data_IF_625768374185
#
_entry.id   IF_625768374185
#
_cell.length_a   1.000
_cell.length_b   1.000
_cell.length_c   1.000
_cell.angle_alpha   90.00
_cell.angle_beta   90.00
_cell.angle_gamma   90.00
#
_symmetry.space_group_name_H-M   'P 1'
#
loop_
_entity.id
_entity.type
_entity.pdbx_description
1 polymer ?
#
# COMPACT_ATOMS: atom_id res chain seq x y z
N UNK A 1 26.28 7.51 -67.55
CA UNK A 1 27.50 6.99 -66.58
C UNK A 1 28.23 8.48 -65.87
N UNK A 2 28.28 9.07 -65.82
CA UNK A 2 29.08 9.99 -64.42
C UNK A 2 29.00 9.53 -62.90
N UNK A 3 28.22 8.71 -62.67
CA UNK A 3 27.89 8.35 -61.50
C UNK A 3 28.64 7.47 -60.69
N UNK A 4 29.26 6.98 -61.77
CA UNK A 4 30.39 5.47 -60.97
C UNK A 4 31.62 5.28 -60.33
N UNK A 5 31.94 6.58 -61.59
CA UNK A 5 33.52 7.40 -60.97
C UNK A 5 33.60 8.58 -60.21
N UNK A 6 32.54 8.93 -59.75
CA UNK A 6 32.40 9.79 -58.78
C UNK A 6 32.75 8.84 -57.26
N UNK A 7 31.98 7.89 -56.77
CA UNK A 7 31.87 7.04 -55.66
C UNK A 7 32.94 6.53 -55.98
N UNK A 8 33.92 6.02 -56.72
CA UNK A 8 35.23 5.20 -56.44
C UNK A 8 36.25 6.22 -55.58
N UNK A 9 36.18 7.46 -56.89
CA UNK A 9 36.98 8.93 -56.60
C UNK A 9 36.57 8.74 -54.67
N UNK A 10 35.45 9.15 -54.47
CA UNK A 10 35.48 9.36 -52.58
C UNK A 10 35.53 7.96 -51.57
N UNK A 11 35.40 6.53 -52.39
CA UNK A 11 36.07 5.70 -51.37
C UNK A 11 37.46 5.41 -51.54
N UNK A 12 38.03 6.30 -52.57
CA UNK A 12 39.58 6.22 -52.57
C UNK A 12 40.48 7.31 -51.68
N UNK A 13 39.65 8.81 -51.50
CA UNK A 13 39.66 9.41 -50.73
C UNK A 13 39.50 9.27 -49.47
N UNK A 14 39.00 8.10 -48.94
CA UNK A 14 38.38 7.39 -47.69
C UNK A 14 39.02 6.77 -47.04
N UNK A 15 39.87 6.39 -48.40
CA UNK A 15 40.55 4.60 -47.87
C UNK A 15 41.78 5.18 -48.22
N UNK A 16 42.60 6.57 -48.41
CA UNK A 16 44.22 7.13 -48.44
C UNK A 16 44.27 7.55 -47.12
N UNK A 17 43.02 8.12 -46.64
CA UNK A 17 43.09 9.10 -45.34
C UNK A 17 43.58 10.23 -46.13
N UNK A 18 43.25 10.68 -47.26
CA UNK A 18 43.67 12.55 -47.57
C UNK A 18 43.20 13.33 -46.36
N UNK A 19 42.41 13.34 -45.88
CA UNK A 19 42.30 14.18 -44.28
C UNK A 19 41.44 13.28 -43.21
N UNK A 20 42.98 13.77 -41.94
CA UNK A 20 41.71 12.71 -40.57
C UNK A 20 40.31 12.59 -40.90
N UNK A 21 39.41 13.86 -41.49
CA UNK A 21 38.04 14.05 -41.18
C UNK A 21 37.20 12.86 -41.97
N UNK A 22 37.89 12.09 -42.61
CA UNK A 22 37.34 10.52 -42.92
C UNK A 22 36.84 9.17 -42.09
N UNK A 23 38.42 9.85 -41.08
CA UNK A 23 38.34 8.49 -40.56
C UNK A 23 36.78 8.40 -39.60
N UNK A 24 36.09 8.89 -39.22
CA UNK A 24 35.15 9.34 -38.57
C UNK A 24 33.69 8.90 -39.07
N UNK A 25 33.63 8.83 -40.27
CA UNK A 25 32.93 8.05 -40.88
C UNK A 25 33.37 6.74 -41.94
N UNK A 26 32.00 5.62 -42.40
CA UNK A 26 31.78 4.60 -42.76
C UNK A 26 32.28 5.09 -44.52
N UNK A 27 32.35 4.04 -45.27
CA UNK A 27 32.82 4.03 -46.50
C UNK A 27 31.40 5.30 -47.34
N UNK A 28 31.90 5.93 -47.89
CA UNK A 28 30.44 7.08 -48.81
C UNK A 28 30.03 6.10 -49.72
N UNK A 29 28.43 6.27 -49.90
CA UNK A 29 27.24 6.28 -50.37
C UNK A 29 26.72 7.11 -51.30
N UNK A 30 26.30 6.80 -52.57
CA UNK A 30 25.50 8.01 -53.23
C UNK A 30 24.24 8.30 -52.65
N UNK A 31 24.16 9.71 -52.29
CA UNK A 31 22.75 9.71 -51.95
C UNK A 31 22.01 10.13 -53.06
N UNK A 32 20.63 9.92 -52.56
CA UNK A 32 19.18 10.33 -52.96
C UNK A 32 19.36 11.74 -53.21
N UNK A 33 20.07 12.73 -52.54
CA UNK A 33 19.60 14.24 -52.53
C UNK A 33 20.74 14.73 -54.07
N UNK A 34 20.25 15.70 -54.25
CA UNK A 34 20.83 16.20 -55.62
C UNK A 34 21.43 17.61 -54.69
N UNK A 35 22.51 17.81 -55.67
CA UNK A 35 22.69 19.66 -55.40
C UNK A 35 22.52 20.25 -56.61
N UNK A 36 22.80 21.65 -56.48
CA UNK A 36 22.05 22.80 -57.02
C UNK A 36 22.37 22.65 -58.64
N UNK A 37 23.27 21.58 -59.13
CA UNK A 37 23.50 21.46 -59.99
C UNK A 37 23.00 20.03 -61.00
N UNK A 38 21.96 19.65 -59.95
CA UNK A 38 21.12 18.31 -60.18
C UNK A 38 22.04 16.81 -60.17
N UNK A 39 23.10 16.62 -59.63
CA UNK A 39 24.14 16.11 -59.36
C UNK A 39 23.83 15.71 -58.19
N UNK A 40 24.08 14.13 -57.59
CA UNK A 40 23.98 12.98 -56.65
C UNK A 40 25.18 13.48 -55.58
N UNK A 41 24.79 13.78 -54.57
CA UNK A 41 25.28 14.13 -53.32
C UNK A 41 26.52 13.08 -53.11
N UNK A 42 27.79 12.98 -52.26
CA UNK A 42 27.75 11.75 -51.82
C UNK A 42 27.58 11.91 -50.29
N UNK A 43 27.17 11.09 -49.24
CA UNK A 43 26.57 10.54 -48.57
C UNK A 43 27.94 10.17 -47.31
N UNK A 44 28.39 10.61 -46.21
CA UNK A 44 29.40 9.86 -45.35
C UNK A 44 28.71 9.92 -43.74
N UNK A 45 28.60 8.48 -43.46
CA UNK A 45 27.35 8.00 -42.25
C UNK A 45 28.44 8.27 -41.09
N UNK A 46 28.32 8.73 -40.57
CA UNK A 46 28.94 9.17 -38.98
C UNK A 46 29.02 7.66 -38.19
N UNK A 47 30.25 7.24 -37.67
CA UNK A 47 30.62 5.88 -36.77
C UNK A 47 29.77 6.17 -35.84
N UNK A 48 29.87 7.33 -34.76
CA UNK A 48 29.28 7.79 -33.44
C UNK A 48 27.89 7.70 -33.65
N UNK A 49 27.26 8.82 -34.09
CA UNK A 49 25.43 8.98 -34.16
C UNK A 49 25.16 8.88 -35.54
N UNK A 50 25.30 7.60 -36.46
CA UNK A 50 24.76 6.65 -37.60
C UNK A 50 24.09 7.52 -38.44
N UNK A 51 24.23 8.99 -38.57
CA UNK A 51 23.69 10.01 -39.37
C UNK A 51 24.46 10.33 -40.72
N UNK A 52 23.59 10.66 -41.56
CA UNK A 52 24.18 11.07 -43.05
C UNK A 52 24.60 12.37 -43.11
N UNK A 53 26.01 12.53 -43.57
CA UNK A 53 26.16 14.12 -43.81
C UNK A 53 26.35 13.92 -45.68
N UNK A 54 25.89 14.82 -46.19
CA UNK A 54 25.78 15.09 -47.75
C UNK A 54 26.64 15.77 -47.86
N UNK A 55 27.36 15.41 -48.94
CA UNK A 55 28.90 16.31 -49.62
C UNK A 55 28.46 16.53 -51.27
N UNK A 56 28.25 18.27 -51.63
CA UNK A 56 28.26 17.86 -53.19
C UNK A 56 29.76 17.35 -53.71
N UNK A 57 29.52 16.88 -54.61
CA UNK A 57 30.57 16.19 -55.73
C UNK A 57 31.68 17.32 -55.68
N UNK A 58 31.72 18.68 -56.39
CA UNK A 58 32.05 20.00 -56.56
C UNK A 58 32.96 20.23 -55.27
N UNK A 59 32.46 19.89 -54.15
CA UNK A 59 33.38 20.80 -52.76
C UNK A 59 34.34 19.61 -52.44
N UNK A 60 36.04 20.26 -52.37
CA UNK A 60 36.82 19.72 -52.02
C UNK A 60 37.43 19.89 -50.76
N UNK A 61 36.73 20.75 -50.03
CA UNK A 61 36.91 21.15 -48.39
C UNK A 61 36.02 19.45 -47.59
N UNK A 62 36.82 19.57 -46.31
CA UNK A 62 36.45 18.66 -45.45
C UNK A 62 35.55 19.15 -44.14
N UNK A 63 35.48 20.92 -44.43
CA UNK A 63 35.24 21.29 -42.84
C UNK A 63 33.84 21.26 -42.50
N UNK A 64 33.10 20.06 -43.77
CA UNK A 64 31.36 19.81 -42.91
C UNK A 64 31.65 18.75 -42.45
N UNK A 65 32.48 17.97 -42.73
CA UNK A 65 32.73 16.64 -41.81
C UNK A 65 33.49 16.79 -40.80
N UNK A 66 34.48 17.49 -40.60
CA UNK A 66 35.35 17.55 -39.49
C UNK A 66 34.17 18.75 -38.62
N UNK A 67 33.26 19.51 -38.82
CA UNK A 67 32.37 20.30 -37.66
C UNK A 67 31.50 18.97 -37.41
N UNK A 68 30.70 18.13 -38.11
CA UNK A 68 30.11 17.23 -37.83
C UNK A 68 31.21 16.25 -36.26
N UNK A 69 32.04 15.70 -37.48
CA UNK A 69 32.68 14.52 -36.16
C UNK A 69 32.97 15.12 -35.02
N UNK A 70 33.54 16.44 -34.73
CA UNK A 70 34.31 17.12 -33.53
C UNK A 70 33.25 17.01 -32.74
N UNK A 71 32.00 17.91 -33.32
CA UNK A 71 30.24 17.76 -32.62
C UNK A 71 29.85 16.72 -31.76
N UNK A 72 30.12 15.16 -32.36
CA UNK A 72 29.69 14.13 -32.00
C UNK A 72 30.56 13.22 -31.49
N UNK A 73 31.86 13.80 -31.28
CA UNK A 73 32.73 13.48 -30.36
C UNK A 73 32.55 14.12 -28.70
N UNK A 74 32.37 15.38 -29.26
CA UNK A 74 31.73 15.99 -27.83
C UNK A 74 30.91 15.98 -27.12
N UNK A 75 29.88 14.90 -28.12
CA UNK A 75 28.22 14.69 -27.20
C UNK A 75 28.55 13.70 -26.46
N UNK A 76 29.35 12.59 -27.14
CA UNK A 76 29.63 11.01 -26.57
C UNK A 76 29.90 11.43 -25.49
N UNK A 77 31.64 12.51 -25.36
CA UNK A 77 32.11 12.54 -24.32
C UNK A 77 31.44 13.49 -23.24
N UNK A 78 30.04 13.98 -23.29
CA UNK A 78 29.15 14.28 -22.15
C UNK A 78 28.88 13.49 -21.36
N UNK A 79 29.05 13.51 -19.98
CA UNK A 79 28.30 12.80 -19.09
C UNK A 79 26.70 13.15 -19.57
N UNK A 80 26.03 11.99 -19.03
CA UNK A 80 24.34 11.98 -19.64
C UNK A 80 23.73 13.15 -18.44
N UNK A 81 23.57 14.45 -19.14
CA UNK A 81 22.73 15.39 -18.44
C UNK A 81 21.34 15.07 -18.55
N UNK A 82 20.84 14.98 -17.14
CA UNK A 82 19.14 14.42 -17.19
C UNK A 82 18.94 13.05 -17.01
N UNK A 83 18.81 12.58 -16.21
CA UNK A 83 18.33 11.03 -16.08
C UNK A 83 16.96 11.31 -16.00
N UNK A 84 16.00 10.87 -17.05
CA UNK A 84 14.74 10.81 -16.87
C UNK A 84 13.75 10.18 -16.08
N UNK A 85 13.16 10.60 -14.99
CA UNK A 85 12.45 9.75 -14.33
C UNK A 85 12.23 8.27 -14.76
N UNK A 86 11.86 8.05 -15.35
CA UNK A 86 11.70 6.55 -16.17
C UNK A 86 13.12 5.97 -15.80
N UNK A 87 14.20 6.49 -16.24
CA UNK A 87 15.60 5.86 -15.33
C UNK A 87 15.81 5.90 -13.99
N UNK A 88 14.92 5.91 -13.39
CA UNK A 88 15.49 5.99 -11.61
C UNK A 88 13.41 5.57 -11.50
N UNK A 89 12.52 4.43 -12.32
CA UNK A 89 12.24 3.21 -12.00
C UNK A 89 10.38 4.17 -11.82
N UNK A 90 10.42 5.35 -12.09
CA UNK A 90 9.23 6.36 -12.34
C UNK A 90 8.55 6.19 -13.66
N UNK A 91 7.67 5.25 -13.86
CA UNK A 91 6.83 4.60 -14.89
C UNK A 91 5.47 5.29 -14.37
N UNK A 92 4.91 6.19 -14.96
CA UNK A 92 3.71 7.03 -14.88
C UNK A 92 2.46 5.67 -15.80
N UNK A 93 2.42 5.23 -15.44
CA UNK A 93 1.53 4.43 -16.14
C UNK A 93 -0.08 5.06 -15.44
N UNK A 94 -0.77 5.63 -16.17
CA UNK A 94 -1.58 6.49 -15.52
C UNK A 94 -3.12 6.24 -15.62
N UNK A 95 -3.13 4.89 -15.36
CA UNK A 95 -4.48 4.03 -14.86
C UNK A 95 -4.65 3.84 -13.61
N UNK A 96 -4.69 4.33 -12.17
CA UNK A 96 -5.40 4.22 -11.15
C UNK A 96 -6.63 3.62 -10.74
N UNK A 97 -6.56 2.78 -10.15
CA UNK A 97 -7.63 1.70 -10.09
C UNK A 97 -8.58 2.41 -9.14
N UNK A 98 -9.49 2.79 -8.75
CA UNK A 98 -10.18 3.41 -7.87
C UNK A 98 -10.71 2.05 -6.55
N UNK A 99 -10.48 1.12 -6.97
CA UNK A 99 -10.76 -0.13 -6.03
C UNK A 99 -9.29 -0.11 -5.14
N UNK A 100 -8.34 0.10 -5.85
CA UNK A 100 -7.26 0.46 -5.32
C UNK A 100 -6.80 1.47 -4.20
N UNK A 101 -7.44 2.41 -4.65
CA UNK A 101 -7.29 3.55 -3.71
C UNK A 101 -8.28 3.51 -2.98
N UNK A 102 -9.29 2.98 -2.86
CA UNK A 102 -10.28 2.82 -2.02
C UNK A 102 -10.19 1.74 -0.53
N UNK A 103 -9.01 0.99 -1.21
CA UNK A 103 -8.31 -0.54 -0.43
C UNK A 103 -7.63 0.62 0.59
N UNK A 104 -6.07 0.95 0.00
CA UNK A 104 -6.02 1.96 0.30
C UNK A 104 -5.92 3.11 1.64
N UNK A 105 -7.17 3.90 1.46
CA UNK A 105 -7.95 4.72 2.35
C UNK A 105 -8.53 3.90 2.94
N UNK A 106 -9.12 3.31 3.12
CA UNK A 106 -9.52 2.24 4.43
C UNK A 106 -8.35 1.52 5.29
N UNK A 107 -7.62 1.08 4.70
CA UNK A 107 -6.12 0.42 5.24
C UNK A 107 -5.74 2.02 5.88
N UNK A 108 -5.27 3.17 5.31
CA UNK A 108 -4.74 4.22 6.24
C UNK A 108 -5.92 4.57 7.39
N UNK A 109 -7.30 4.97 6.94
CA UNK A 109 -8.10 5.28 7.77
C UNK A 109 -8.00 4.55 9.32
N UNK A 110 -8.08 3.07 9.06
CA UNK A 110 -7.98 1.78 9.64
C UNK A 110 -6.96 1.87 10.67
N UNK A 111 -5.67 2.45 9.89
CA UNK A 111 -4.04 2.10 10.85
C UNK A 111 -3.82 3.43 11.84
N UNK A 112 -4.38 4.43 11.17
CA UNK A 112 -4.00 5.90 11.69
C UNK A 112 -5.05 6.10 12.51
N UNK A 113 -5.83 5.40 12.90
CA UNK A 113 -7.72 5.89 13.58
C UNK A 113 -8.51 7.19 12.97
N UNK A 114 -7.77 6.90 11.67
CA UNK A 114 -8.26 8.71 10.86
C UNK A 114 -10.05 8.49 10.43
N UNK A 115 -10.52 9.55 10.78
CA UNK A 115 -11.74 10.46 11.03
C UNK A 115 -12.16 9.88 9.19
N UNK A 116 -12.77 8.96 8.60
CA UNK A 116 -13.55 9.12 7.34
C UNK A 116 -13.12 10.25 6.38
N UNK A 117 -13.97 11.21 7.31
CA UNK A 117 -14.46 12.52 6.60
C UNK A 117 -12.91 13.30 6.03
N UNK A 118 -11.70 13.10 6.74
CA UNK A 118 -10.44 13.49 6.33
C UNK A 118 -10.10 13.53 5.25
N UNK A 119 -10.73 12.41 4.35
CA UNK A 119 -10.12 12.15 3.21
C UNK A 119 -11.02 13.06 2.39
N UNK A 120 -12.30 13.63 2.84
CA UNK A 120 -13.41 14.97 1.92
C UNK A 120 -12.30 16.43 2.65
N UNK A 121 -11.81 16.38 3.40
CA UNK A 121 -11.03 17.49 4.12
C UNK A 121 -10.22 18.56 2.51
N UNK A 122 -10.85 19.87 2.66
CA UNK A 122 -10.42 20.79 1.82
C UNK A 122 -8.67 20.99 2.24
N UNK A 123 -7.80 20.85 3.04
CA UNK A 123 -6.66 20.70 3.27
C UNK A 123 -5.53 19.60 2.43
N UNK A 124 -6.47 18.71 2.83
CA UNK A 124 -5.48 17.24 2.40
C UNK A 124 -6.05 17.25 1.21
N UNK A 125 -7.08 17.38 0.79
CA UNK A 125 -7.39 17.51 -0.88
C UNK A 125 -6.34 18.39 -1.54
N UNK A 126 -5.51 19.60 -0.88
CA UNK A 126 -5.19 20.83 -1.90
C UNK A 126 -3.57 20.09 -1.51
N UNK A 127 -2.99 19.02 -1.10
CA UNK A 127 -1.73 18.43 -1.37
C UNK A 127 -1.69 17.23 -2.13
N UNK A 128 -2.68 16.77 -2.45
CA UNK A 128 -2.83 15.81 -3.24
C UNK A 128 -2.89 15.55 -4.79
N UNK A 129 -2.69 15.01 -5.63
CA UNK A 129 -2.38 15.32 -7.03
C UNK A 129 -3.84 15.07 -7.64
N UNK A 130 -4.49 16.02 -8.54
CA UNK A 130 -5.64 15.61 -9.08
C UNK A 130 -6.12 14.53 -9.84
N UNK A 131 -5.53 13.41 -10.21
CA UNK A 131 -5.81 12.14 -10.69
C UNK A 131 -5.65 11.32 -9.48
N UNK A 132 -5.44 11.85 -8.25
CA UNK A 132 -5.65 11.36 -6.89
C UNK A 132 -6.92 11.41 -6.23
N UNK A 133 -7.35 12.93 -6.74
CA UNK A 133 -8.10 13.57 -6.04
C UNK A 133 -9.62 12.72 -6.45
N UNK A 134 -9.42 12.63 -7.80
CA UNK A 134 -10.67 11.95 -9.02
C UNK A 134 -10.97 10.34 -8.62
N UNK A 135 -9.91 9.72 -8.48
CA UNK A 135 -10.56 8.70 -7.03
C UNK A 135 -10.34 8.75 -5.95
N UNK A 136 -10.44 9.79 -5.29
CA UNK A 136 -10.44 9.39 -3.73
C UNK A 136 -12.21 9.09 -3.35
N UNK A 137 -12.06 7.75 -2.09
CA UNK A 137 -13.23 7.71 -2.22
C UNK A 137 -13.89 8.39 -0.96
N UNK A 138 -15.41 8.46 -0.88
CA UNK A 138 -16.24 9.23 -0.36
C UNK A 138 -16.21 8.26 0.83
N UNK A 139 -16.40 9.12 2.13
CA UNK A 139 -16.55 8.75 4.32
C UNK A 139 -17.65 7.60 3.81
N UNK A 140 -18.84 7.36 3.13
CA UNK A 140 -19.48 6.58 3.06
C UNK A 140 -19.25 4.92 2.26
N UNK A 141 -18.09 5.07 1.30
CA UNK A 141 -17.14 4.15 0.67
C UNK A 141 -16.77 3.55 1.56
N UNK A 142 -15.75 4.45 2.24
CA UNK A 142 -14.13 3.88 2.83
C UNK A 142 -15.35 3.28 4.77
N UNK A 143 -16.23 3.16 4.58
CA UNK A 143 -16.83 2.86 6.00
C UNK A 143 -17.21 1.75 5.59
N UNK A 144 -17.97 1.76 4.28
CA UNK A 144 -18.56 0.10 3.95
C UNK A 144 -17.78 -0.63 3.28
N UNK A 145 -15.87 -0.41 3.05
CA UNK A 145 -15.21 -1.10 2.81
C UNK A 145 -14.55 -1.78 3.76
N UNK A 146 -14.63 -0.61 4.88
CA UNK A 146 -13.98 -1.52 6.02
C UNK A 146 -15.24 -2.97 6.77
N UNK A 147 -16.35 -2.29 6.85
CA UNK A 147 -17.47 -3.29 7.35
C UNK A 147 -16.70 -4.50 6.50
N UNK A 148 -16.92 -4.60 5.30
CA UNK A 148 -16.71 -5.56 4.03
C UNK A 148 -15.57 -6.81 5.08
N UNK A 149 -14.16 -5.38 4.96
CA UNK A 149 -13.47 -6.36 5.77
C UNK A 149 -13.20 -6.88 6.90
N UNK A 150 -14.15 -6.37 7.75
CA UNK A 150 -14.06 -6.57 8.94
C UNK A 150 -15.08 -8.17 8.77
N UNK A 151 -16.12 -8.15 8.12
CA UNK A 151 -16.76 -9.71 8.02
C UNK A 151 -15.72 -10.61 7.62
N UNK A 152 -15.48 -10.54 6.43
CA UNK A 152 -14.51 -11.18 5.99
C UNK A 152 -13.29 -11.87 6.99
N UNK A 153 -12.88 -10.92 8.06
CA UNK A 153 -11.60 -11.09 8.75
C UNK A 153 -12.97 -12.44 9.73
N UNK A 154 -14.01 -11.59 10.34
CA UNK A 154 -14.48 -12.16 11.72
C UNK A 154 -15.08 -13.89 10.76
N UNK A 155 -15.23 -13.96 9.33
CA UNK A 155 -15.80 -15.36 8.81
C UNK A 155 -14.50 -16.06 9.49
N UNK A 156 -13.12 -15.79 8.65
CA UNK A 156 -11.70 -16.57 8.85
C UNK A 156 -11.94 -17.01 10.55
N UNK A 157 -12.21 -15.85 11.72
CA UNK A 157 -11.54 -16.23 12.70
C UNK A 157 -13.06 -17.14 13.56
N UNK A 158 -14.56 -16.89 13.59
CA UNK A 158 -15.11 -17.97 13.41
C UNK A 158 -15.01 -19.48 13.34
N UNK A 159 -14.36 -19.66 12.64
CA UNK A 159 -13.20 -21.11 11.46
C UNK A 159 -12.19 -21.32 12.64
N UNK A 160 -11.49 -20.29 12.73
CA UNK A 160 -10.38 -20.35 13.86
C UNK A 160 -10.78 -20.91 15.53
N UNK A 161 -11.54 -20.32 15.73
CA UNK A 161 -12.41 -20.44 16.73
C UNK A 161 -13.13 -21.68 16.97
N UNK A 162 -13.57 -22.32 16.63
CA UNK A 162 -13.84 -23.93 16.21
C UNK A 162 -13.37 -24.52 16.57
N UNK A 163 -12.09 -24.27 15.79
CA UNK A 163 -11.03 -25.42 15.71
C UNK A 163 -9.32 -25.26 16.45
N UNK A 164 -10.20 -24.22 17.71
CA UNK A 164 -8.77 -23.64 18.73
C UNK A 164 -9.40 -25.36 19.78
N UNK A 165 -8.37 -25.70 20.38
CA UNK A 165 -8.17 -26.64 21.39
C UNK A 165 -7.44 -26.07 22.19
N UNK A 166 -8.06 -25.85 23.86
CA UNK A 166 -7.09 -25.20 24.98
C UNK A 166 -8.11 -23.96 25.39
N UNK A 167 -7.77 -23.82 26.47
CA UNK A 167 -8.21 -22.92 27.41
C UNK A 167 -8.27 -21.10 26.76
N UNK A 168 -9.98 -20.73 26.58
CA UNK A 168 -9.54 -19.55 26.32
C UNK A 168 -10.22 -18.40 27.66
N UNK A 169 -9.78 -17.14 27.52
CA UNK A 169 -10.42 -16.10 28.61
C UNK A 169 -10.93 -14.97 27.99
N UNK A 170 -11.89 -14.42 28.19
CA UNK A 170 -13.14 -13.40 27.99
C UNK A 170 -12.74 -12.22 28.34
N UNK A 171 -12.10 -10.86 28.03
CA UNK A 171 -12.22 -9.60 28.25
C UNK A 171 -13.12 -8.77 27.65
N UNK A 172 -13.86 -8.03 28.92
CA UNK A 172 -14.96 -7.02 28.59
C UNK A 172 -14.60 -6.01 29.21
N UNK A 173 -14.86 -4.80 28.80
CA UNK A 173 -14.74 -3.60 28.73
C UNK A 173 -15.90 -2.99 28.50
N UNK A 174 -16.70 -2.00 29.13
CA UNK A 174 -17.61 -0.83 28.43
C UNK A 174 -17.05 0.62 28.63
N UNK A 175 -17.19 1.36 27.78
CA UNK A 175 -16.78 2.65 27.73
C UNK A 175 -17.30 3.42 27.03
N UNK A 176 -17.53 5.14 27.34
CA UNK A 176 -18.48 5.65 26.44
C UNK A 176 -17.33 6.68 25.21
N UNK A 177 -17.83 6.52 24.31
CA UNK A 177 -16.96 7.09 22.96
C UNK A 177 -16.84 8.83 23.47
N UNK A 178 -16.44 9.42 22.73
CA UNK A 178 -16.33 10.88 22.55
C UNK A 178 -17.42 12.04 21.88
N UNK A 179 -18.30 10.96 21.35
CA UNK A 179 -19.06 11.72 20.86
C UNK A 179 -20.64 10.88 21.20
N UNK A 180 -20.57 10.28 22.68
CA UNK A 180 -21.44 10.00 23.68
C UNK A 180 -22.31 8.58 23.42
N UNK A 181 -21.79 7.45 22.79
CA UNK A 181 -22.41 6.58 22.33
C UNK A 181 -21.45 5.29 23.59
N UNK A 182 -22.05 4.76 24.40
CA UNK A 182 -21.42 3.90 25.00
C UNK A 182 -21.64 2.11 24.46
N UNK A 183 -20.04 2.14 24.42
CA UNK A 183 -19.73 0.41 23.53
C UNK A 183 -19.24 -0.62 24.56
N UNK A 184 -19.23 -1.61 24.55
CA UNK A 184 -18.92 -2.81 24.92
C UNK A 184 -17.88 -3.40 24.26
N UNK A 185 -16.76 -3.48 24.25
CA UNK A 185 -15.83 -4.14 23.47
C UNK A 185 -15.54 -5.31 24.41
N UNK A 186 -15.35 -6.62 23.66
CA UNK A 186 -15.24 -7.71 23.98
C UNK A 186 -13.70 -8.27 22.91
N UNK A 187 -12.96 -9.05 23.87
CA UNK A 187 -11.96 -10.04 23.10
C UNK A 187 -11.48 -11.05 24.17
N UNK A 188 -10.93 -12.31 23.20
CA UNK A 188 -10.78 -13.48 23.76
C UNK A 188 -9.82 -13.27 23.60
N UNK A 189 -8.87 -14.03 24.97
CA UNK A 189 -7.18 -14.02 25.07
C UNK A 189 -7.71 -15.93 24.67
N UNK A 190 -6.37 -16.32 24.27
CA UNK A 190 -5.82 -17.76 23.70
C UNK A 190 -4.58 -17.97 24.02
N UNK A 191 -4.50 -19.10 24.02
CA UNK A 191 -2.88 -19.99 24.54
C UNK A 191 -2.96 -20.55 22.95
N UNK A 192 -1.77 -19.81 22.18
CA UNK A 192 -1.21 -20.76 20.87
C UNK A 192 0.26 -21.34 21.72
N UNK A 193 0.17 -22.27 20.51
CA UNK A 193 1.57 -22.96 20.51
C UNK A 193 2.16 -23.03 19.38
N UNK A 194 3.10 -21.84 19.37
CA UNK A 194 4.28 -21.45 17.95
C UNK A 194 5.19 -23.13 17.32
N UNK A 195 5.59 -23.03 16.14
CA UNK A 195 6.05 -24.17 15.46
C UNK A 195 7.25 -24.48 16.39
N UNK A 196 8.19 -23.43 16.91
CA UNK A 196 9.03 -24.14 18.03
C UNK A 196 8.30 -24.60 19.45
N UNK A 197 7.27 -25.27 19.67
CA UNK A 197 6.08 -25.44 21.15
C UNK A 197 6.14 -24.63 21.68
N UNK A 198 6.58 -23.25 21.57
CA UNK A 198 6.43 -22.56 23.17
C UNK A 198 5.23 -22.14 23.11
N UNK A 199 4.44 -21.75 23.97
CA UNK A 199 3.21 -21.15 24.47
C UNK A 199 3.41 -19.64 23.98
N UNK A 200 2.51 -19.02 23.28
CA UNK A 200 2.64 -17.54 23.09
C UNK A 200 0.63 -16.97 23.38
N UNK A 201 0.40 -16.89 24.35
CA UNK A 201 -0.77 -15.91 24.52
C UNK A 201 -0.99 -15.11 23.33
N UNK A 202 -2.23 -15.05 22.65
CA UNK A 202 -2.74 -14.27 21.55
C UNK A 202 -4.20 -13.72 22.22
N UNK A 203 -4.34 -12.42 21.81
CA UNK A 203 -5.60 -11.87 22.06
C UNK A 203 -5.85 -11.12 21.01
N UNK A 204 -7.88 -11.49 20.16
CA UNK A 204 -8.42 -10.97 19.45
C UNK A 204 -9.56 -10.41 19.99
N UNK A 205 -9.61 -8.88 19.51
CA UNK A 205 -11.18 -8.39 19.69
C UNK A 205 -11.88 -9.50 18.91
N UNK A 206 -13.17 -9.70 19.62
CA UNK A 206 -14.39 -10.71 19.59
C UNK A 206 -15.67 -9.86 18.91
N UNK A 207 -16.05 -8.77 19.29
CA UNK A 207 -17.12 -8.28 18.99
C UNK A 207 -16.61 -6.67 19.60
N UNK A 208 -17.88 -5.74 18.91
CA UNK A 208 -17.93 -4.25 20.31
C UNK A 208 -19.61 -4.13 19.78
N UNK A 209 -20.34 -3.86 20.84
CA UNK A 209 -21.90 -4.17 20.43
C UNK A 209 -21.73 -2.39 21.40
N UNK A 210 -22.93 -1.43 20.43
CA UNK A 210 -23.29 -0.31 21.01
C UNK A 210 -24.24 -0.36 21.95
N UNK A 211 -24.25 -0.37 23.56
CA UNK A 211 -25.07 -0.36 24.52
C UNK A 211 -26.19 0.75 24.21
N UNK A 212 -27.41 0.11 24.62
CA UNK A 212 -28.94 1.04 24.01
C UNK A 212 -29.31 1.43 25.62
N UNK A 213 -29.02 0.96 26.31
CA UNK A 213 -29.25 0.61 27.79
C UNK A 213 -28.24 1.10 29.06
N UNK A 214 -28.70 1.22 29.93
CA UNK A 214 -27.94 2.29 30.88
C UNK A 214 -27.05 1.05 31.23
N UNK A 215 -25.59 1.01 31.55
CA UNK A 215 -25.03 -0.41 32.07
C UNK A 215 -24.93 -0.73 33.45
N UNK A 216 -26.43 -1.25 33.73
CA UNK A 216 -25.93 -2.09 34.77
C UNK A 216 -25.47 -3.35 34.44
N UNK A 217 -25.10 -4.11 35.35
CA UNK A 217 -24.36 -5.34 35.61
C UNK A 217 -25.23 -6.51 34.76
N UNK A 218 -27.06 -6.16 35.10
CA UNK A 218 -27.62 -7.50 34.60
C UNK A 218 -27.48 -6.91 32.80
N UNK A 219 -27.69 -5.91 32.48
CA UNK A 219 -27.65 -5.49 30.73
C UNK A 219 -26.42 -5.77 30.70
N UNK A 220 -25.42 -5.54 30.99
CA UNK A 220 -23.99 -6.14 30.28
C UNK A 220 -23.83 -7.54 30.88
N UNK A 221 -24.36 -8.36 31.23
CA UNK A 221 -24.51 -10.06 31.08
C UNK A 221 -25.22 -10.39 30.15
N UNK A 222 -26.20 -9.79 29.63
CA UNK A 222 -26.59 -10.35 28.97
C UNK A 222 -26.19 -10.06 27.22
N UNK A 223 -25.44 -8.70 27.05
CA UNK A 223 -24.79 -8.36 26.26
C UNK A 223 -23.18 -9.13 26.22
N UNK A 224 -22.84 -9.44 27.52
CA UNK A 224 -21.72 -10.47 27.33
C UNK A 224 -22.20 -12.05 26.89
N UNK A 225 -23.88 -12.38 27.35
CA UNK A 225 -23.96 -13.83 26.70
C UNK A 225 -24.17 -13.78 25.23
N UNK A 226 -24.89 -12.17 24.79
CA UNK A 226 -24.75 -12.33 23.19
C UNK A 226 -23.74 -13.07 22.24
N UNK A 227 -22.85 -12.15 22.78
CA UNK A 227 -21.75 -12.29 22.36
C UNK A 227 -20.73 -13.85 22.05
N UNK A 228 -20.88 -14.23 23.57
CA UNK A 228 -20.86 -15.45 23.44
C UNK A 228 -21.40 -16.66 22.51
N UNK A 229 -22.98 -16.50 22.88
CA UNK A 229 -23.37 -17.13 21.78
C UNK A 229 -23.20 -16.78 20.09
N UNK A 230 -23.35 -15.64 20.13
CA UNK A 230 -22.70 -15.38 18.91
C UNK A 230 -22.08 -16.30 18.28
N UNK A 231 -20.18 -16.44 19.07
CA UNK A 231 -19.42 -17.20 18.53
C UNK A 231 -19.58 -18.52 18.69
N UNK A 232 -20.58 -19.21 19.38
CA UNK A 232 -20.27 -20.67 19.78
C UNK A 232 -19.91 -20.69 20.85
N UNK A 233 -19.13 -19.96 21.89
CA UNK A 233 -18.10 -20.25 23.22
C UNK A 233 -19.16 -20.51 24.31
N UNK A 234 -19.98 -20.88 24.92
CA UNK A 234 -20.63 -20.55 26.05
C UNK A 234 -20.03 -21.53 26.67
N UNK A 235 -19.08 -23.02 26.02
CA UNK A 235 -18.94 -23.83 27.20
C UNK A 235 -17.12 -24.24 26.88
N UNK A 236 -16.50 -23.18 26.46
CA UNK A 236 -15.28 -22.81 26.49
C UNK A 236 -14.47 -21.48 26.70
N UNK A 237 -15.08 -20.63 27.48
CA UNK A 237 -14.72 -20.12 28.28
C UNK A 237 -14.49 -20.34 29.91
N UNK A 238 -12.88 -20.58 30.10
CA UNK A 238 -12.60 -20.30 31.58
C UNK A 238 -12.34 -19.76 32.19
N UNK A 239 -12.84 -18.20 31.96
CA UNK A 239 -12.64 -17.36 32.67
C UNK A 239 -13.00 -15.96 32.20
N UNK A 240 -13.19 -15.09 32.83
CA UNK A 240 -13.70 -13.42 32.42
C UNK A 240 -12.64 -12.47 33.34
N UNK A 241 -12.22 -11.81 32.17
CA UNK A 241 -11.49 -10.37 32.76
C UNK A 241 -11.96 -8.75 32.66
N UNK A 242 -12.51 -8.30 33.80
CA UNK A 242 -13.04 -6.31 33.49
C UNK A 242 -12.34 -6.09 34.34
N UNK A 243 -12.67 -4.47 34.25
CA UNK A 243 -12.18 -3.67 35.23
C UNK A 243 -12.71 -3.87 36.69
N UNK A 244 -12.31 -2.82 37.49
CA UNK A 244 -13.11 -2.95 38.93
C UNK A 244 -14.34 -2.04 39.03
N UNK A 245 -14.92 -1.78 37.91
CA UNK A 245 -16.36 -0.81 38.33
C UNK A 245 -17.62 -2.08 38.82
N UNK A 246 -18.52 -1.32 39.66
CA UNK A 246 -19.23 -1.88 40.69
C UNK A 246 -20.19 -2.66 39.51
N UNK A 247 -20.59 -2.01 38.62
CA UNK A 247 -21.58 -2.74 37.82
C UNK A 247 -20.96 -4.24 36.97
N UNK A 248 -19.67 -4.22 37.21
CA UNK A 248 -19.03 -5.55 36.13
C UNK A 248 -18.87 -6.53 37.55
N UNK A 249 -19.23 -5.87 38.98
CA UNK A 249 -19.53 -6.83 39.92
C UNK A 249 -20.68 -7.78 39.75
N UNK A 250 -21.17 -6.92 39.45
CA UNK A 250 -22.98 -7.15 39.56
C UNK A 250 -22.90 -8.43 38.19
N UNK A 251 -22.66 -7.72 36.91
CA UNK A 251 -22.45 -8.55 35.44
C UNK A 251 -21.82 -9.97 36.07
N UNK A 252 -20.74 -10.13 36.53
CA UNK A 252 -19.99 -11.48 36.59
C UNK A 252 -21.13 -12.51 37.60
N UNK A 253 -21.92 -11.73 38.80
CA UNK A 253 -22.96 -12.35 39.63
C UNK A 253 -24.03 -12.91 38.82
N UNK A 254 -24.43 -12.25 37.63
CA UNK A 254 -25.56 -12.23 37.00
C UNK A 254 -25.10 -13.75 35.75
N UNK A 255 -23.55 -13.87 35.23
CA UNK A 255 -23.61 -14.59 34.57
C UNK A 255 -23.40 -15.89 35.15
N UNK A 256 -23.14 -15.95 36.38
CA UNK A 256 -22.72 -16.90 37.35
C UNK A 256 -24.35 -17.67 37.26
N UNK A 257 -25.16 -16.96 37.52
CA UNK A 257 -26.59 -17.82 37.42
C UNK A 257 -26.96 -18.17 36.29
N UNK A 258 -26.76 -17.64 35.28
CA UNK A 258 -26.82 -18.02 33.96
C UNK A 258 -26.19 -19.55 33.74
N UNK A 259 -25.29 -20.12 34.47
CA UNK A 259 -24.60 -21.58 34.52
C UNK A 259 -23.35 -20.93 34.09
N UNK A 260 -22.67 -20.08 34.11
CA UNK A 260 -21.49 -20.02 32.84
C UNK A 260 -20.49 -20.72 34.39
N UNK A 261 -19.68 -21.75 33.95
CA UNK A 261 -19.00 -22.47 34.47
C UNK A 261 -17.47 -21.84 34.92
N UNK A 262 -17.43 -20.39 34.30
CA UNK A 262 -15.74 -20.05 34.89
C UNK A 262 -15.49 -19.97 36.11
N UNK A 263 -13.93 -20.61 36.04
CA UNK A 263 -13.51 -20.98 37.12
C UNK A 263 -12.52 -19.76 38.12
N UNK A 264 -12.18 -19.00 37.11
CA UNK A 264 -11.42 -17.79 37.69
C UNK A 264 -11.81 -16.38 36.86
N UNK A 265 -12.51 -15.57 37.69
CA UNK A 265 -12.43 -14.03 37.15
C UNK A 265 -11.80 -12.96 38.41
N UNK A 266 -11.05 -12.50 37.10
CA UNK A 266 -10.07 -11.45 37.66
C UNK A 266 -10.51 -10.01 37.82
N UNK A 267 -10.60 -9.07 38.52
CA UNK A 267 -10.69 -7.65 38.66
C UNK A 267 -9.29 -6.92 39.02
N UNK A 268 -8.91 -6.36 37.84
CA UNK A 268 -7.72 -5.75 37.81
C UNK A 268 -7.77 -4.17 37.89
N UNK A 269 -7.03 -3.29 38.73
CA UNK A 269 -6.83 -2.03 38.66
C UNK A 269 -7.14 -1.30 37.45
N UNK A 270 -7.27 -0.02 36.96
CA UNK A 270 -7.34 0.63 35.91
C UNK A 270 -6.23 0.39 34.92
N UNK A 271 -4.95 0.24 35.16
CA UNK A 271 -3.81 0.01 34.32
C UNK A 271 -3.21 -1.29 33.87
N UNK A 272 -4.56 -2.56 33.62
CA UNK A 272 -4.56 -3.31 32.89
C UNK A 272 -5.04 -3.16 32.00
N UNK A 273 -6.41 -2.18 31.49
CA UNK A 273 -6.67 -1.89 30.54
C UNK A 273 -6.43 -1.04 29.43
N UNK A 274 -5.91 0.29 29.83
CA UNK A 274 -5.00 1.31 29.45
C UNK A 274 -3.50 0.35 29.07
N UNK A 275 -3.56 -0.78 29.19
CA UNK A 275 -2.18 -2.19 28.83
C UNK A 275 -3.22 -2.72 27.55
N UNK A 276 -4.43 -3.16 27.55
CA UNK A 276 -5.10 -4.11 26.95
C UNK A 276 -5.85 -3.17 25.56
N UNK A 277 -6.32 -1.86 25.53
CA UNK A 277 -6.40 -1.59 24.57
C UNK A 277 -5.07 -0.93 22.95
N UNK A 278 -4.06 -0.50 23.96
CA UNK A 278 -2.48 -0.45 23.70
C UNK A 278 -2.18 -1.70 22.86
N UNK A 279 -2.28 -2.77 24.13
CA UNK A 279 -1.55 -4.26 23.49
C UNK A 279 -2.58 -4.91 22.56
N UNK A 280 -3.61 -4.18 22.09
CA UNK A 280 -4.29 -5.04 21.01
C UNK A 280 -3.85 -4.55 19.26
N UNK A 281 -3.76 -2.98 19.80
CA UNK A 281 -3.33 -2.82 18.55
C UNK A 281 -1.58 -3.21 18.36
N UNK A 282 -1.03 -3.69 19.10
CA UNK A 282 0.79 -4.03 19.28
C UNK A 282 0.98 -5.78 18.81
N UNK A 283 -0.11 -6.05 19.47
CA UNK A 283 -0.12 -7.70 19.27
C UNK A 283 -0.29 -7.91 17.87
N UNK A 284 -1.19 -7.44 17.48
CA UNK A 284 -1.92 -8.07 15.75
C UNK A 284 -0.94 -7.35 14.91
N UNK A 285 -0.04 -7.14 15.13
CA UNK A 285 1.14 -6.73 14.04
C UNK A 285 2.06 -7.72 14.10
N UNK A 286 2.67 -8.35 15.26
CA UNK A 286 3.55 -9.31 15.44
C UNK A 286 3.30 -10.82 14.59
N UNK A 287 2.39 -10.83 14.00
CA UNK A 287 1.35 -12.66 14.08
C UNK A 287 0.70 -12.61 12.49
N UNK A 288 1.10 -11.90 11.63
CA UNK A 288 0.59 -11.73 10.07
C UNK A 288 1.38 -12.72 9.43
N UNK A 289 1.20 -13.33 8.43
CA UNK A 289 1.88 -13.81 7.09
C UNK A 289 2.75 -12.19 6.34
N UNK A 290 3.62 -12.29 5.98
CA UNK A 290 4.59 -11.07 5.76
C UNK A 290 3.32 -10.40 4.26
N UNK A 291 2.53 -11.15 3.41
CA UNK A 291 2.19 -11.05 2.79
C UNK A 291 0.49 -10.33 3.08
N UNK A 292 0.00 -10.76 4.10
CA UNK A 292 -1.07 -10.68 4.71
C UNK A 292 -1.23 -8.95 5.59
N UNK A 293 -0.17 -8.73 6.56
CA UNK A 293 0.26 -7.81 7.38
C UNK A 293 -0.10 -7.02 6.97
N UNK A 294 -0.33 -5.91 5.33
CA UNK A 294 -0.88 -4.74 5.12
C UNK A 294 -2.33 -4.68 5.53
N UNK A 295 -3.03 -6.01 5.03
CA UNK A 295 -4.41 -5.84 5.26
C UNK A 295 -5.43 -6.00 6.24
N UNK A 296 -4.59 -6.75 7.20
CA UNK A 296 -5.49 -7.36 8.70
C UNK A 296 -5.24 -6.58 9.87
N UNK A 297 -4.06 -5.80 9.57
CA UNK A 297 -3.75 -4.70 10.67
C UNK A 297 -4.50 -3.90 11.05
N UNK A 298 -5.02 -3.35 10.17
CA UNK A 298 -5.72 -2.14 10.29
C UNK A 298 -7.29 -2.05 10.43
N UNK A 299 -7.77 -2.83 10.67
CA UNK A 299 -9.40 -2.92 10.65
C UNK A 299 -10.11 -3.25 11.69
N UNK A 300 -9.55 -3.87 12.96
CA UNK A 300 -10.05 -3.65 14.35
C UNK A 300 -10.27 -2.78 15.33
N UNK A 301 -9.31 -1.68 15.01
CA UNK A 301 -9.45 -0.19 15.72
C UNK A 301 -10.32 0.72 15.10
N UNK A 302 -11.20 0.39 13.86
CA UNK A 302 -12.24 1.04 13.42
C UNK A 302 -13.54 0.58 14.04
N UNK A 303 -13.56 -0.47 14.28
CA UNK A 303 -15.11 -1.35 15.39
C UNK A 303 -15.42 -0.22 15.89
N UNK A 304 -14.53 0.22 17.30
CA UNK A 304 -14.82 0.86 18.09
C UNK A 304 -14.44 2.64 17.64
N UNK A 305 -14.67 3.16 17.24
CA UNK A 305 -14.43 3.81 15.96
C UNK A 305 -15.14 4.67 14.85
N UNK A 306 -15.61 3.46 14.58
CA UNK A 306 -16.85 3.17 13.67
C UNK A 306 -18.06 4.13 14.16
N UNK A 307 -18.28 4.29 15.32
CA UNK A 307 -19.39 4.38 15.84
C UNK A 307 -19.33 5.93 16.54
N UNK A 308 -18.06 6.92 16.17
CA UNK A 308 -18.11 8.26 16.34
C UNK A 308 -17.71 9.11 15.50
N UNK A 309 -17.85 9.22 14.34
CA UNK A 309 -18.15 10.22 13.74
C UNK A 309 -19.27 9.78 12.10
N UNK A 310 -20.88 9.32 12.94
CA UNK A 310 -21.81 9.23 11.52
C UNK A 310 -23.08 10.21 12.05
N UNK A 311 -23.02 11.24 11.60
CA UNK A 311 -23.56 11.75 10.73
C UNK A 311 -23.94 12.07 9.38
#
# INVERSE_FOLDING_TARGET
MPSLDIIDHAQRLATNQVSGAYASYNAPELSQQLDKFGQRKIAWQCKICLNKVNRPVYDSSCSNLLSHANRCIAKEQRPPGNKTLASVGVSGTGDIDPREVLQRCAVWCAEGAKPFLALEEASLRRLLHPAIIKNLPSRKSVSKAIHMLYLCVHERFYEELKLHKGAMYLGVGAWQTPNGFDILGAVVYRLLIDSAGRYKLDSMPLDFVQLKERHTGEYLACVVQYIVEKFGLENRICGLVSDNATNNATMIGELKQLGWKCSKVSRNGSGALHISLILLSRLYYDRLDDKIKPLVNRLILIVSLGVTYGG
#
